data_IF_564286284327
#
_entry.id   IF_564286284327
#
_cell.length_a   1.000
_cell.length_b   1.000
_cell.length_c   1.000
_cell.angle_alpha   90.00
_cell.angle_beta   90.00
_cell.angle_gamma   90.00
#
_symmetry.space_group_name_H-M   'P 1'
#
loop_
_entity.id
_entity.type
_entity.pdbx_description
1 polymer ?
#
# COMPACT_ATOMS: atom_id res chain seq x y z
N UNK A 1 -15.55 11.08 -0.17
CA UNK A 1 -15.40 9.51 -1.21
C UNK A 1 -14.13 9.84 -1.44
N UNK A 2 -13.43 8.40 -1.52
CA UNK A 2 -12.30 8.29 -1.81
C UNK A 2 -11.78 8.32 -3.53
N UNK A 3 -10.99 9.31 -4.03
CA UNK A 3 -10.85 9.09 -5.13
C UNK A 3 -10.56 7.96 -5.34
N UNK A 4 -10.67 7.29 -6.54
CA UNK A 4 -10.23 6.05 -7.21
C UNK A 4 -8.48 6.38 -7.73
N UNK A 5 -7.27 5.58 -6.93
CA UNK A 5 -5.98 5.60 -7.24
C UNK A 5 -5.73 4.89 -8.43
N UNK A 6 -4.80 5.60 -9.36
CA UNK A 6 -5.05 4.71 -10.63
C UNK A 6 -3.82 3.40 -10.61
N UNK A 7 -3.48 2.22 -11.36
CA UNK A 7 -2.89 1.31 -11.78
C UNK A 7 -1.67 1.43 -11.19
N UNK A 8 -0.88 2.59 -11.44
CA UNK A 8 0.56 2.87 -11.08
C UNK A 8 0.82 2.85 -9.12
N UNK A 9 -0.11 3.95 -8.95
CA UNK A 9 -0.58 4.44 -7.44
C UNK A 9 -0.90 2.54 -6.43
N UNK A 10 -1.73 2.29 -7.31
CA UNK A 10 -2.11 0.81 -6.88
C UNK A 10 -0.96 -0.26 -6.69
N UNK A 11 0.29 -0.65 -8.04
CA UNK A 11 0.81 -1.06 -7.88
C UNK A 11 2.01 -0.89 -6.53
N UNK A 12 2.51 0.61 -6.82
CA UNK A 12 3.96 1.11 -6.05
C UNK A 12 3.14 0.78 -4.11
N UNK A 13 2.17 0.88 -3.93
CA UNK A 13 1.08 0.57 -2.97
C UNK A 13 1.11 -0.69 -2.87
N UNK A 14 1.11 -2.06 -3.34
CA UNK A 14 1.12 -3.20 -3.23
C UNK A 14 2.20 -3.40 -3.04
N UNK A 15 3.68 -3.20 -3.66
CA UNK A 15 4.51 -3.29 -3.59
C UNK A 15 5.55 -2.82 -1.94
N UNK A 16 4.95 -2.15 -1.53
CA UNK A 16 5.31 -1.09 -0.31
C UNK A 16 5.19 -2.28 0.54
N UNK A 17 3.78 -2.04 0.71
CA UNK A 17 2.83 -3.31 1.62
C UNK A 17 3.18 -4.87 1.37
N UNK A 18 3.49 -5.42 0.48
CA UNK A 18 4.38 -6.68 0.11
C UNK A 18 5.49 -6.77 1.71
N UNK A 19 6.49 -5.64 1.77
CA UNK A 19 7.59 -5.62 2.28
C UNK A 19 6.87 -5.84 3.67
N UNK A 20 7.72 -6.69 4.71
CA UNK A 20 7.36 -6.89 6.14
C UNK A 20 7.69 -5.92 7.04
N UNK A 21 8.92 -4.73 6.52
CA UNK A 21 9.05 -3.97 7.06
C UNK A 21 8.62 -2.43 7.08
N UNK A 22 7.33 -2.61 5.93
CA UNK A 22 6.43 -1.11 5.82
C UNK A 22 5.53 -1.35 7.19
N UNK A 23 5.78 0.26 7.74
CA UNK A 23 5.15 0.35 8.75
C UNK A 23 4.67 2.00 8.21
N UNK A 24 3.37 2.27 8.50
CA UNK A 24 2.43 3.69 8.21
C UNK A 24 3.31 4.68 9.19
N UNK A 25 3.42 4.47 9.54
CA UNK A 25 4.12 5.46 11.16
C UNK A 25 5.82 5.87 10.70
N UNK A 26 6.53 5.18 10.29
CA UNK A 26 7.90 5.79 10.02
C UNK A 26 7.58 6.52 9.01
N UNK A 27 7.81 7.49 8.83
CA UNK A 27 7.78 8.81 7.94
C UNK A 27 8.93 8.97 7.02
N UNK A 28 9.67 7.54 7.41
CA UNK A 28 11.24 7.81 6.56
C UNK A 28 10.53 7.08 5.43
N UNK A 29 10.12 6.04 4.97
CA UNK A 29 9.73 4.97 4.45
C UNK A 29 9.38 5.44 2.92
N UNK A 30 8.83 6.92 2.65
CA UNK A 30 8.24 7.04 1.40
C UNK A 30 9.94 7.33 0.64
N UNK A 31 10.80 7.45 1.21
CA UNK A 31 12.07 7.82 0.49
C UNK A 31 13.26 6.60 0.50
N UNK A 32 12.94 5.36 1.68
CA UNK A 32 13.47 4.09 1.47
C UNK A 32 12.93 3.42 0.51
N UNK A 33 11.62 3.39 -0.07
CA UNK A 33 10.91 2.45 -0.42
C UNK A 33 10.95 2.76 -2.20
N UNK A 34 11.38 3.59 -2.39
CA UNK A 34 11.39 4.17 -3.90
C UNK A 34 9.61 4.86 -4.66
N UNK A 35 8.76 4.62 -3.41
CA UNK A 35 7.57 5.01 -3.79
C UNK A 35 7.48 6.52 -4.51
N UNK A 36 7.46 6.30 -5.97
CA UNK A 36 7.88 7.65 -6.64
C UNK A 36 8.12 8.92 -6.30
N UNK A 37 8.63 9.69 -6.88
CA UNK A 37 8.39 11.44 -6.60
C UNK A 37 7.08 11.78 -6.55
N UNK A 38 6.06 11.45 -7.27
CA UNK A 38 4.95 11.46 -7.26
C UNK A 38 3.50 11.28 -6.53
N UNK A 39 4.05 10.36 -5.51
CA UNK A 39 2.89 10.38 -4.51
C UNK A 39 3.02 10.92 -3.10
N UNK A 40 2.21 12.11 -2.86
CA UNK A 40 2.51 12.89 -1.74
C UNK A 40 1.70 11.94 -0.55
N UNK A 41 2.14 12.12 1.09
CA UNK A 41 1.70 11.36 1.83
C UNK A 41 -0.13 10.92 1.66
N UNK A 42 -0.81 12.31 1.46
CA UNK A 42 -2.17 12.02 1.45
C UNK A 42 -2.67 10.80 0.49
N UNK A 43 -2.08 11.48 -0.97
CA UNK A 43 -2.14 10.27 -1.79
C UNK A 43 -1.95 8.99 -1.19
N UNK A 44 -0.41 8.11 -0.54
CA UNK A 44 -0.31 7.08 -0.13
C UNK A 44 -1.76 6.44 0.75
N UNK A 45 -2.23 7.83 1.61
CA UNK A 45 -2.75 7.40 2.74
C UNK A 45 -4.36 7.21 2.43
N UNK A 46 -4.74 7.59 1.28
CA UNK A 46 -6.07 7.39 0.38
C UNK A 46 -6.20 6.22 0.06
N UNK A 47 -4.97 5.71 -1.21
CA UNK A 47 -4.62 4.50 -1.67
C UNK A 47 -4.95 3.10 -0.58
N UNK A 48 -4.25 3.66 0.42
CA UNK A 48 -4.19 2.27 1.74
C UNK A 48 -5.68 2.59 2.01
N UNK A 49 -5.93 3.25 2.17
CA UNK A 49 -8.00 3.16 2.56
C UNK A 49 -8.54 2.35 1.34
N UNK A 50 -8.79 3.00 0.45
CA UNK A 50 -9.36 2.57 -0.57
C UNK A 50 -8.73 0.99 -0.70
N UNK A 51 -7.52 0.57 -0.80
CA UNK A 51 -6.90 -1.06 -1.09
C UNK A 51 -7.76 -1.52 0.23
N UNK A 52 -7.65 -1.08 1.35
CA UNK A 52 -8.44 -1.86 2.35
C UNK A 52 -9.66 -1.80 2.99
N UNK A 53 -10.44 -0.70 1.70
CA UNK A 53 -12.17 -0.71 1.67
C UNK A 53 -12.66 -1.54 0.61
N UNK A 54 -11.72 -2.23 -0.21
CA UNK A 54 -11.85 -3.06 -1.10
C UNK A 54 -10.78 -4.99 -0.65
N UNK A 55 -10.51 -4.74 0.22
CA UNK A 55 -10.31 -5.98 1.35
C UNK A 55 -8.85 -6.51 -0.27
N UNK A 56 -8.11 -5.75 -0.80
CA UNK A 56 -6.63 -6.12 -1.27
C UNK A 56 -5.56 -6.13 -0.04
N UNK A 57 -5.71 -4.91 0.71
CA UNK A 57 -5.14 -5.11 2.35
C UNK A 57 -5.79 -5.28 3.49
N UNK A 58 -4.95 -5.86 4.59
CA UNK A 58 -6.03 -5.86 5.89
C UNK A 58 -4.49 -5.45 6.91
N UNK A 59 -5.88 -4.68 7.81
CA UNK A 59 -4.77 -4.22 9.20
C UNK A 59 -4.65 -5.08 10.11
N UNK A 60 -3.64 -5.64 10.83
CA UNK A 60 -3.75 -6.20 12.54
C UNK A 60 -4.05 -5.04 13.06
N UNK A 61 -4.80 -5.39 13.81
CA UNK A 61 -4.92 -4.22 15.00
C UNK A 61 -4.23 -4.74 16.25
N UNK A 62 -3.56 -5.91 16.25
CA UNK A 62 -2.40 -6.24 17.49
C UNK A 62 -1.07 -6.38 17.20
N UNK A 63 -0.78 -5.12 16.39
CA UNK A 63 0.81 -5.14 16.64
C UNK A 63 0.92 -4.21 17.55
N UNK A 64 1.85 -4.59 18.35
CA UNK A 64 2.59 -3.57 19.81
C UNK A 64 2.54 -2.37 19.34
N UNK A 65 1.13 -1.59 20.02
CA UNK A 65 0.91 -0.53 20.37
C UNK A 65 1.40 1.20 19.32
N UNK A 66 1.94 0.73 18.25
CA UNK A 66 2.98 2.07 17.57
C UNK A 66 3.26 1.94 16.08
N UNK A 67 2.67 0.45 15.77
CA UNK A 67 2.67 0.01 14.06
C UNK A 67 1.37 -0.46 13.17
N UNK A 68 0.65 0.63 13.13
CA UNK A 68 -0.05 0.19 12.09
C UNK A 68 0.81 -0.26 10.88
N UNK A 69 0.67 -1.34 10.72
CA UNK A 69 0.87 -2.55 9.49
C UNK A 69 -0.10 -2.81 8.99
N UNK A 70 -0.29 -3.07 7.32
CA UNK A 70 -0.79 -3.34 6.52
C UNK A 70 0.29 -4.73 6.14
N UNK A 71 -1.49 -5.52 5.63
CA UNK A 71 -0.63 -6.99 5.30
C UNK A 71 -1.51 -7.34 4.20
N UNK A 72 -0.94 -7.29 2.62
CA UNK A 72 -1.66 -8.15 1.51
C UNK A 72 -2.35 -9.53 2.03
N UNK A 73 -3.74 -9.32 1.04
CA UNK A 73 -4.57 -10.64 1.41
C UNK A 73 -3.96 -11.45 -0.12
N UNK A 74 -5.01 -12.36 0.02
CA UNK A 74 -4.73 -13.35 -1.46
C UNK A 74 -5.19 -12.63 -2.27
N UNK A 75 -6.05 -11.74 -2.33
CA UNK A 75 -6.65 -10.55 -3.84
C UNK A 75 -6.23 -9.88 -3.83
N UNK A 76 -5.26 -9.21 -3.03
CA UNK A 76 -3.84 -8.26 -2.98
C UNK A 76 -2.87 -8.65 -3.77
N UNK A 77 -2.44 -10.01 -3.02
CA UNK A 77 -1.59 -10.73 -3.57
C UNK A 77 -1.62 -10.63 -5.40
N UNK A 78 -2.85 -11.06 -5.77
CA UNK A 78 -4.04 -11.33 -7.09
C UNK A 78 -3.61 -10.23 -7.86
N UNK A 79 -4.01 -9.44 -7.48
CA UNK A 79 -3.98 -7.69 -7.78
C UNK A 79 -2.77 -7.16 -8.34
N UNK A 80 -1.67 -7.37 -7.15
CA UNK A 80 -0.06 -7.02 -7.84
C UNK A 80 0.22 -8.00 -9.14
N UNK A 81 0.40 -9.39 -8.84
CA UNK A 81 0.85 -9.94 -10.30
C UNK A 81 0.45 -9.29 -11.02
N UNK A 82 -1.57 -9.26 -11.24
CA UNK A 82 -2.03 -8.79 -12.58
C UNK A 82 -1.17 -7.25 -13.08
N UNK A 83 -1.32 -6.41 -12.08
CA UNK A 83 -0.46 -4.98 -12.53
C UNK A 83 1.13 -5.07 -12.85
N UNK A 84 1.57 -6.04 -12.10
CA UNK A 84 2.90 -6.37 -12.64
C UNK A 84 3.34 -6.78 -14.19
N UNK A 85 2.03 -7.89 -14.53
CA UNK A 85 2.40 -8.12 -15.78
C UNK A 85 1.73 -7.03 -16.53
N UNK A 86 0.95 -5.85 -16.51
CA UNK A 86 0.04 -5.13 -17.30
C UNK A 86 0.83 -3.76 -17.43
N UNK A 87 1.64 -3.83 -16.67
CA UNK A 87 2.72 -2.51 -16.86
C UNK A 87 3.92 -2.15 -16.88
N UNK A 88 4.50 -3.83 -16.71
CA UNK A 88 5.95 -3.81 -17.96
C UNK A 88 5.96 -3.90 -19.19
#
# INVERSE_FOLDING_TARGET
>A
MYEIPDNIEVLEVLKAVENPDFSFMSLEIAREYNLSVHMSRNRLLYTLYWLEKQEFISRKKNVEKAQKRYFLTERGTRLLRTLEREIR
#
